data_IF_995188488397
#
_entry.id   IF_995188488397
#
_cell.length_a   1.000
_cell.length_b   1.000
_cell.length_c   1.000
_cell.angle_alpha   90.00
_cell.angle_beta   90.00
_cell.angle_gamma   90.00
#
_symmetry.space_group_name_H-M   'P 1'
#
loop_
_entity.id
_entity.type
_entity.pdbx_description
1 polymer ?
#
# COMPACT_ATOMS: atom_id res chain seq x y z
N UNK A 1 2.15 12.46 -38.94
CA UNK A 1 0.44 12.11 -38.79
C UNK A 1 0.71 10.99 -37.44
N UNK A 2 0.46 11.34 -36.16
CA UNK A 2 0.62 10.54 -35.07
C UNK A 2 -0.54 9.15 -35.39
N UNK A 3 -0.18 7.76 -35.11
CA UNK A 3 -0.63 6.98 -35.46
C UNK A 3 -1.67 7.17 -34.13
N UNK A 4 -3.43 6.47 -34.80
CA UNK A 4 -4.51 6.57 -33.50
C UNK A 4 -3.90 5.68 -32.68
N UNK A 5 -3.34 4.78 -32.90
CA UNK A 5 -2.88 4.00 -31.89
C UNK A 5 -1.85 4.11 -30.60
N UNK A 6 -1.21 5.24 -31.43
CA UNK A 6 -0.05 6.20 -30.13
C UNK A 6 -0.98 7.02 -29.35
N UNK A 7 -2.31 7.65 -29.95
CA UNK A 7 -2.76 8.42 -28.99
C UNK A 7 -4.09 8.15 -28.06
N UNK A 8 -4.55 6.31 -29.10
CA UNK A 8 -5.41 6.17 -27.74
C UNK A 8 -4.58 5.03 -26.53
N UNK A 9 -3.03 4.83 -26.43
CA UNK A 9 -2.41 4.84 -25.71
C UNK A 9 -1.69 5.86 -24.70
N UNK A 10 -1.53 6.91 -25.25
CA UNK A 10 -1.52 8.49 -24.67
C UNK A 10 -2.69 8.74 -23.29
N UNK A 11 -3.95 8.44 -24.46
CA UNK A 11 -5.39 8.95 -23.75
C UNK A 11 -5.88 7.59 -22.86
N UNK A 12 -5.11 6.39 -23.03
CA UNK A 12 -5.91 5.54 -22.16
C UNK A 12 -6.78 5.50 -20.71
N UNK A 13 -6.19 6.51 -19.91
CA UNK A 13 -6.72 6.62 -18.91
C UNK A 13 -8.12 7.24 -19.07
N UNK A 14 -8.53 8.43 -19.94
CA UNK A 14 -9.31 8.75 -19.97
C UNK A 14 -10.33 7.98 -21.07
N UNK A 15 -10.17 6.73 -21.23
CA UNK A 15 -11.15 6.22 -22.24
C UNK A 15 -10.73 5.72 -23.09
N UNK A 16 -9.74 6.79 -23.93
CA UNK A 16 -9.94 5.98 -25.37
C UNK A 16 -9.15 5.02 -25.68
N UNK A 17 -9.49 3.92 -27.08
CA UNK A 17 -9.38 3.08 -27.70
C UNK A 17 -9.25 3.22 -28.80
N UNK A 18 -8.30 2.24 -29.25
CA UNK A 18 -8.31 2.09 -30.91
C UNK A 18 -8.40 0.50 -31.50
N UNK A 19 -9.31 0.92 -32.34
CA UNK A 19 -9.38 -0.66 -32.98
C UNK A 19 -9.01 -1.07 -33.90
N UNK A 20 -7.79 -1.70 -34.31
CA UNK A 20 -6.90 -1.98 -35.15
C UNK A 20 -7.59 -2.64 -36.26
N UNK A 21 -8.53 -3.03 -36.61
CA UNK A 21 -9.00 -3.85 -37.68
C UNK A 21 -9.78 -2.65 -38.61
N UNK A 22 -10.43 -1.80 -38.10
CA UNK A 22 -11.28 -0.83 -38.67
C UNK A 22 -10.50 0.65 -38.82
N UNK A 23 -9.60 0.97 -37.79
CA UNK A 23 -8.70 2.06 -38.04
C UNK A 23 -8.62 3.25 -37.33
N UNK A 24 -10.10 2.56 -36.00
CA UNK A 24 -11.04 3.78 -35.56
C UNK A 24 -10.96 4.36 -34.16
N UNK A 25 -10.78 5.33 -33.63
CA UNK A 25 -11.13 5.99 -32.30
C UNK A 25 -12.05 5.94 -31.48
N UNK A 26 -12.48 5.51 -30.94
CA UNK A 26 -13.48 5.52 -29.56
C UNK A 26 -13.48 5.60 -28.23
N UNK A 27 -14.23 6.10 -27.48
CA UNK A 27 -14.36 6.42 -25.90
C UNK A 27 -15.27 5.16 -25.84
N UNK A 28 -14.15 4.61 -24.46
CA UNK A 28 -15.37 3.49 -23.90
C UNK A 28 -16.32 4.23 -22.28
N UNK A 29 -15.86 5.33 -22.40
CA UNK A 29 -17.01 5.99 -21.66
C UNK A 29 -17.99 6.42 -21.50
N UNK A 30 -17.67 6.81 -23.19
CA UNK A 30 -19.24 7.18 -23.74
C UNK A 30 -19.74 6.63 -24.79
N UNK A 31 -19.25 5.29 -24.58
CA UNK A 31 -19.99 3.93 -25.58
C UNK A 31 -21.04 3.89 -24.67
N UNK A 32 -22.21 3.29 -24.95
CA UNK A 32 -22.92 2.94 -24.80
C UNK A 32 -24.01 1.44 -25.44
N UNK A 33 -25.57 1.23 -25.02
CA UNK A 33 -25.81 -0.18 -25.77
C UNK A 33 -26.65 0.15 -27.09
N UNK A 34 -26.27 1.59 -27.52
CA UNK A 34 -26.71 2.15 -28.81
C UNK A 34 -25.81 2.10 -30.00
N UNK A 35 -24.63 2.07 -29.18
CA UNK A 35 -23.17 2.04 -30.44
C UNK A 35 -22.35 2.37 -29.77
N UNK A 36 -21.14 2.54 -30.25
CA UNK A 36 -19.90 3.13 -29.83
C UNK A 36 -19.48 4.82 -30.02
N UNK A 37 -19.18 5.14 -29.07
CA UNK A 37 -18.71 6.80 -29.39
C UNK A 37 -17.51 6.95 -30.12
N UNK A 38 -17.58 7.12 -31.46
CA UNK A 38 -16.28 7.13 -32.11
C UNK A 38 -16.36 8.44 -32.48
N UNK A 39 -14.55 8.73 -32.57
CA UNK A 39 -13.86 9.52 -32.59
C UNK A 39 -13.64 10.47 -33.79
N UNK A 40 -14.55 10.41 -34.48
CA UNK A 40 -14.40 10.85 -36.73
C UNK A 40 -12.92 11.08 -36.94
N UNK A 41 -12.16 12.49 -36.36
CA UNK A 41 -10.76 12.84 -36.84
C UNK A 41 -10.38 11.97 -35.91
N UNK A 42 -8.42 11.44 -36.43
CA UNK A 42 -7.79 11.25 -35.33
C UNK A 42 -6.79 12.41 -35.52
N UNK A 43 -6.74 13.11 -34.51
CA UNK A 43 -6.58 14.29 -34.26
C UNK A 43 -6.11 14.32 -32.33
N UNK A 44 -4.92 15.05 -31.93
CA UNK A 44 -4.85 14.87 -30.60
C UNK A 44 -6.34 16.30 -29.96
N UNK A 45 -6.69 17.22 -31.00
CA UNK A 45 -7.28 18.22 -30.55
C UNK A 45 -8.69 17.63 -30.50
N UNK A 46 -9.30 16.87 -31.54
CA UNK A 46 -10.44 16.33 -31.03
C UNK A 46 -10.41 15.32 -30.84
N UNK A 47 -9.76 14.41 -29.63
CA UNK A 47 -9.99 13.90 -28.36
C UNK A 47 -9.58 14.74 -27.08
N UNK A 48 -8.74 15.80 -27.20
CA UNK A 48 -9.28 17.04 -26.14
C UNK A 48 -10.60 17.40 -25.96
N UNK A 49 -10.94 17.55 -27.03
CA UNK A 49 -12.12 18.33 -27.30
C UNK A 49 -13.41 17.55 -26.80
N UNK A 50 -13.11 16.44 -27.52
CA UNK A 50 -14.06 15.05 -26.55
C UNK A 50 -14.41 15.06 -25.28
N UNK A 51 -13.09 14.74 -24.78
CA UNK A 51 -12.94 14.93 -23.42
C UNK A 51 -13.10 15.66 -22.55
N UNK A 52 -13.18 17.58 -22.94
CA UNK A 52 -13.89 18.36 -22.68
C UNK A 52 -15.42 18.12 -22.21
N UNK A 53 -15.91 17.22 -23.22
CA UNK A 53 -17.92 17.22 -23.42
C UNK A 53 -17.63 17.13 -21.69
N UNK A 54 -18.91 17.78 -21.53
CA UNK A 54 -20.12 17.63 -20.27
C UNK A 54 -19.48 16.13 -19.65
N UNK A 55 -20.27 15.73 -20.61
CA UNK A 55 -21.10 13.91 -20.36
C UNK A 55 -19.87 13.15 -20.33
N UNK A 56 -18.60 13.34 -21.18
CA UNK A 56 -17.20 12.80 -20.69
C UNK A 56 -16.61 12.55 -19.52
N UNK A 57 -16.74 14.00 -19.32
CA UNK A 57 -15.76 14.46 -17.39
C UNK A 57 -17.21 13.70 -15.92
N UNK A 58 -18.38 13.84 -16.60
CA UNK A 58 -19.42 13.12 -15.44
C UNK A 58 -19.12 11.67 -15.26
N UNK A 59 -18.96 10.84 -16.71
CA UNK A 59 -18.52 9.34 -16.88
C UNK A 59 -17.39 9.22 -16.24
N UNK A 60 -16.24 9.79 -16.14
CA UNK A 60 -14.87 10.07 -15.82
C UNK A 60 -14.85 9.85 -14.66
N UNK A 61 -15.65 11.12 -14.10
CA UNK A 61 -16.03 11.09 -12.42
C UNK A 61 -16.47 9.87 -12.04
N UNK A 62 -17.51 9.33 -12.45
CA UNK A 62 -18.48 8.16 -11.55
C UNK A 62 -17.25 7.20 -12.06
N UNK A 63 -16.36 6.62 -12.89
CA UNK A 63 -15.54 5.55 -12.95
C UNK A 63 -14.17 5.91 -12.01
N UNK A 64 -13.85 7.09 -12.07
CA UNK A 64 -13.16 7.38 -11.03
C UNK A 64 -13.36 7.66 -9.58
N UNK A 65 -14.65 7.84 -9.50
CA UNK A 65 -15.05 7.28 -7.84
C UNK A 65 -15.17 5.96 -7.62
N UNK A 66 -15.69 5.59 -8.52
CA UNK A 66 -16.01 3.56 -8.23
C UNK A 66 -14.05 3.40 -7.51
N UNK A 67 -13.14 3.98 -8.23
CA UNK A 67 -11.90 3.37 -7.30
C UNK A 67 -11.69 4.45 -6.31
N UNK A 68 -12.66 5.30 -5.77
CA UNK A 68 -11.99 5.89 -4.74
C UNK A 68 -13.19 5.19 -3.74
N UNK A 69 -14.17 4.55 -3.81
CA UNK A 69 -15.29 3.73 -3.23
C UNK A 69 -14.55 2.42 -2.60
N UNK A 70 -14.81 1.92 -1.38
CA UNK A 70 -14.41 1.14 -1.06
C UNK A 70 -15.12 0.20 -0.74
N UNK A 71 -15.72 -0.85 -1.46
CA UNK A 71 -17.13 -2.23 -1.36
C UNK A 71 -16.85 -2.56 -0.54
N UNK A 72 -17.52 -3.32 0.66
CA UNK A 72 -17.17 -3.77 1.48
C UNK A 72 -17.77 -4.85 2.13
N UNK A 73 -18.29 -5.40 2.77
CA UNK A 73 -19.28 -6.09 3.96
C UNK A 73 -19.06 -6.43 4.90
N UNK A 74 -19.73 -5.51 6.12
CA UNK A 74 -19.34 -5.78 7.39
C UNK A 74 -20.59 -5.94 7.98
N UNK A 75 -20.17 -7.32 8.87
CA UNK A 75 -21.33 -8.03 9.74
C UNK A 75 -22.23 -8.42 8.86
N UNK A 76 -22.54 -9.06 7.63
CA UNK A 76 -23.59 -9.48 6.25
C UNK A 76 -23.76 -7.83 5.92
N UNK A 77 -23.76 -6.97 5.54
CA UNK A 77 -24.18 -6.01 5.18
C UNK A 77 -23.15 -5.29 4.12
N UNK A 78 -23.67 -5.23 2.83
CA UNK A 78 -23.19 -4.90 2.13
C UNK A 78 -22.43 -2.88 1.94
N UNK A 79 -21.28 -2.18 2.17
CA UNK A 79 -21.33 -0.77 2.38
C UNK A 79 -20.31 -0.39 1.44
N UNK A 80 -20.55 0.73 0.49
CA UNK A 80 -19.59 1.11 -0.41
C UNK A 80 -19.29 2.39 0.67
N UNK A 81 -18.06 2.73 0.83
CA UNK A 81 -17.49 3.48 1.81
C UNK A 81 -16.92 4.27 0.95
N UNK A 82 -16.64 5.78 1.16
CA UNK A 82 -16.08 6.85 0.45
C UNK A 82 -14.74 6.75 0.73
N UNK A 83 -14.49 6.22 1.90
CA UNK A 83 -13.16 5.82 1.76
C UNK A 83 -12.46 4.37 2.89
N UNK A 84 -11.02 3.68 2.53
CA UNK A 84 -11.16 2.81 2.85
C UNK A 84 -10.51 2.36 4.74
N UNK A 85 -11.09 3.42 5.32
CA UNK A 85 -10.80 3.49 6.52
C UNK A 85 -12.06 3.54 7.80
N UNK A 86 -12.15 2.79 8.49
CA UNK A 86 -13.13 2.98 9.66
C UNK A 86 -12.67 2.58 11.03
N UNK A 87 -13.30 3.20 11.85
CA UNK A 87 -12.48 3.07 13.79
C UNK A 87 -13.64 2.21 14.49
N UNK A 88 -13.26 1.06 14.77
CA UNK A 88 -14.18 0.12 15.23
C UNK A 88 -14.45 0.50 17.04
N UNK A 89 -13.56 1.49 17.72
CA UNK A 89 -14.32 1.82 18.83
C UNK A 89 -15.27 3.26 18.37
N UNK A 90 -15.29 3.94 17.59
CA UNK A 90 -16.34 5.20 17.14
C UNK A 90 -17.90 4.18 17.02
N UNK A 91 -17.64 3.30 15.65
CA UNK A 91 -18.43 2.53 15.06
C UNK A 91 -18.84 1.70 15.71
N UNK A 92 -18.62 0.85 16.38
CA UNK A 92 -19.64 0.16 17.09
C UNK A 92 -19.29 -0.25 18.35
N UNK A 93 -18.08 0.75 19.18
CA UNK A 93 -18.09 0.93 20.92
C UNK A 93 -16.73 -0.01 21.21
N UNK A 94 -16.12 0.06 22.71
CA UNK A 94 -15.06 -0.04 23.28
C UNK A 94 -15.16 -1.49 23.40
N UNK A 95 -13.87 -1.74 23.24
CA UNK A 95 -13.63 -3.89 22.76
C UNK A 95 -14.41 -4.00 21.79
N UNK A 96 -14.34 -3.76 20.66
CA UNK A 96 -15.20 -4.10 19.86
C UNK A 96 -13.96 -3.97 18.64
N UNK A 97 -13.15 -5.71 17.75
CA UNK A 97 -12.46 -5.41 16.90
C UNK A 97 -13.27 -5.55 15.56
N UNK A 98 -12.13 -5.89 14.22
CA UNK A 98 -12.72 -6.44 13.09
C UNK A 98 -12.25 -7.63 12.61
N UNK A 99 -12.51 -8.71 12.59
CA UNK A 99 -12.52 -9.84 12.01
C UNK A 99 -12.42 -9.90 9.93
N UNK A 100 -11.42 -9.95 9.47
CA UNK A 100 -11.78 -9.88 8.09
C UNK A 100 -11.97 -11.70 7.84
N UNK A 101 -12.85 -12.31 7.47
CA UNK A 101 -13.18 -13.52 7.16
C UNK A 101 -12.58 -13.90 5.79
N UNK A 102 -12.05 -12.96 5.27
CA UNK A 102 -11.54 -13.09 3.63
C UNK A 102 -9.98 -13.70 4.25
N UNK A 103 -9.37 -13.08 5.11
CA UNK A 103 -8.25 -13.10 5.28
C UNK A 103 -8.11 -14.09 6.48
N UNK A 104 -9.41 -14.40 7.53
CA UNK A 104 -8.98 -15.14 8.53
C UNK A 104 -8.63 -14.93 9.31
N UNK A 105 -8.17 -13.38 9.72
CA UNK A 105 -7.34 -12.36 10.85
C UNK A 105 -8.27 -11.72 11.17
N UNK A 106 -7.53 -11.09 12.48
CA UNK A 106 -8.39 -9.73 13.42
C UNK A 106 -7.01 -8.83 12.60
N UNK A 107 -8.00 -7.71 12.38
CA UNK A 107 -7.30 -6.65 11.84
C UNK A 107 -6.87 -5.69 13.34
N UNK A 108 -5.47 -5.02 13.65
CA UNK A 108 -5.49 -4.28 14.81
C UNK A 108 -5.72 -2.93 14.31
N UNK A 109 -6.07 -2.14 15.20
CA UNK A 109 -6.49 -0.60 15.06
C UNK A 109 -4.81 0.01 15.10
N UNK A 110 -4.85 0.75 14.04
CA UNK A 110 -3.42 1.38 14.01
C UNK A 110 -3.27 2.49 14.99
N UNK A 111 -2.58 3.58 15.12
CA UNK A 111 -2.01 4.30 15.69
C UNK A 111 -2.88 5.99 16.61
N UNK A 112 -3.92 5.92 15.43
CA UNK A 112 -4.73 6.72 15.01
C UNK A 112 -6.14 6.15 15.75
N UNK A 113 -6.02 4.42 15.94
CA UNK A 113 -7.49 3.94 15.98
C UNK A 113 -8.56 3.58 15.08
N UNK A 114 -7.48 3.81 13.85
CA UNK A 114 -8.54 3.79 12.46
C UNK A 114 -7.70 1.98 12.05
N UNK A 115 -8.78 1.13 11.34
CA UNK A 115 -8.44 -0.11 10.76
C UNK A 115 -8.81 0.19 9.32
N UNK A 116 -7.99 -0.16 8.35
CA UNK A 116 -7.48 -0.37 6.67
C UNK A 116 -8.16 -0.61 6.46
N UNK A 117 -9.45 -1.09 5.96
CA UNK A 117 -10.24 -1.62 4.97
C UNK A 117 -9.79 -1.95 3.17
N UNK A 118 -9.97 -3.01 2.95
CA UNK A 118 -9.69 -3.59 1.67
C UNK A 118 -10.86 -4.13 0.74
N UNK A 119 -11.15 -3.62 -0.43
CA UNK A 119 -12.16 -3.79 -1.35
C UNK A 119 -12.50 -5.29 -1.54
N UNK A 120 -13.71 -5.48 -1.33
CA UNK A 120 -14.29 -6.77 -1.70
C UNK A 120 -14.32 -7.92 -0.57
N UNK A 121 -13.79 -7.41 0.90
CA UNK A 121 -13.28 -7.79 1.88
C UNK A 121 -14.27 -7.88 2.87
N UNK A 122 -14.75 -8.99 3.56
CA UNK A 122 -15.64 -9.20 3.94
C UNK A 122 -15.01 -9.16 5.83
N UNK A 123 -15.84 -8.48 6.63
CA UNK A 123 -15.43 -8.15 7.66
C UNK A 123 -16.65 -8.63 8.91
N UNK A 124 -16.52 -9.34 9.79
CA UNK A 124 -17.46 -9.48 11.20
C UNK A 124 -16.52 -8.57 12.48
N UNK A 125 -17.60 -7.84 12.89
CA UNK A 125 -17.10 -6.72 14.45
C UNK A 125 -17.56 -8.17 15.56
N UNK A 126 -16.31 -8.19 16.03
CA UNK A 126 -15.98 -9.47 16.93
C UNK A 126 -15.91 -8.39 18.51
N UNK A 127 -15.97 -9.20 19.51
CA UNK A 127 -15.43 -8.64 21.06
C UNK A 127 -14.28 -9.53 21.65
N UNK A 128 -13.22 -9.35 21.89
CA UNK A 128 -12.18 -10.04 22.72
C UNK A 128 -12.71 -9.92 24.50
N UNK A 129 -13.64 -10.98 24.46
CA UNK A 129 -13.72 -11.61 25.69
C UNK A 129 -12.34 -12.22 26.50
N UNK A 130 -11.85 -11.72 27.53
CA UNK A 130 -10.71 -12.05 28.18
C UNK A 130 -11.52 -12.38 29.35
N UNK A 131 -11.74 -13.43 29.91
CA UNK A 131 -12.32 -14.31 31.07
C UNK A 131 -11.26 -13.75 31.73
N UNK A 132 -11.89 -13.31 33.09
CA UNK A 132 -10.95 -12.87 34.56
C UNK A 132 -10.26 -13.97 34.64
N UNK A 133 -9.25 -13.29 34.91
CA UNK A 133 -8.09 -14.33 35.22
C UNK A 133 -7.17 -13.81 36.84
N UNK A 134 -7.90 -15.29 37.14
CA UNK A 134 -7.33 -15.07 38.99
C UNK A 134 -5.63 -15.08 38.79
N UNK A 135 -5.08 -15.20 37.49
CA UNK A 135 -3.40 -14.65 38.00
C UNK A 135 -3.14 -13.39 38.55
N UNK A 136 -2.92 -13.27 39.26
CA UNK A 136 -1.82 -12.28 40.20
C UNK A 136 -1.41 -11.38 39.85
N UNK A 137 -1.68 -9.61 39.28
CA UNK A 137 -0.69 -9.14 38.91
C UNK A 137 0.43 -9.05 39.50
N UNK A 138 1.91 -9.48 38.68
CA UNK A 138 2.48 -9.16 39.02
C UNK A 138 2.50 -7.59 39.52
N UNK A 139 2.72 -7.38 41.01
CA UNK A 139 3.28 -5.92 41.55
C UNK A 139 4.32 -5.35 40.87
N UNK A 140 5.36 -6.12 40.54
CA UNK A 140 5.87 -5.39 39.97
C UNK A 140 6.36 -5.59 38.34
N UNK A 141 6.32 -4.70 37.38
CA UNK A 141 6.87 -4.92 36.02
C UNK A 141 7.79 -6.24 36.13
N UNK A 142 7.95 -7.63 35.80
CA UNK A 142 8.95 -8.58 35.80
C UNK A 142 9.63 -8.22 34.34
N UNK A 143 10.02 -7.23 34.03
CA UNK A 143 11.25 -6.72 32.98
C UNK A 143 11.60 -7.78 33.44
N UNK A 144 12.42 -8.40 32.95
CA UNK A 144 13.15 -9.77 32.38
C UNK A 144 14.50 -8.52 32.50
N UNK A 145 15.19 -7.65 33.35
CA UNK A 145 16.46 -6.91 32.97
C UNK A 145 16.98 -7.78 32.02
N UNK A 146 16.95 -7.48 30.59
CA UNK A 146 18.18 -8.03 29.39
C UNK A 146 19.05 -8.85 30.30
N UNK A 147 19.35 -9.76 30.79
CA UNK A 147 20.38 -10.16 30.95
C UNK A 147 22.23 -9.08 30.16
N UNK A 148 22.87 -8.40 30.76
CA UNK A 148 23.90 -7.40 30.50
C UNK A 148 24.58 -8.68 29.53
N UNK A 149 24.38 -9.06 28.53
CA UNK A 149 25.52 -9.25 27.82
C UNK A 149 26.06 -8.74 27.44
N UNK A 150 27.11 -7.93 28.33
CA UNK A 150 27.96 -6.60 28.24
C UNK A 150 28.51 -6.83 27.18
N UNK A 151 28.14 -6.62 25.76
CA UNK A 151 28.72 -6.06 24.71
C UNK A 151 30.33 -5.30 24.54
N UNK A 152 31.38 -6.10 24.25
CA UNK A 152 32.54 -6.02 24.79
C UNK A 152 32.64 -4.52 24.35
N UNK A 153 32.21 -3.80 23.68
CA UNK A 153 32.54 -2.46 23.34
C UNK A 153 31.76 -1.68 24.96
N UNK A 154 31.30 -2.01 25.44
CA UNK A 154 30.93 -0.97 27.33
C UNK A 154 32.40 -1.14 28.01
N UNK A 155 33.36 -2.11 27.69
CA UNK A 155 34.53 -2.38 28.67
C UNK A 155 35.53 -1.24 28.23
N UNK A 156 35.33 -0.80 26.54
CA UNK A 156 36.50 0.29 26.63
C UNK A 156 36.26 1.54 26.76
N UNK A 157 35.17 1.66 27.46
CA UNK A 157 35.16 3.68 27.26
C UNK A 157 34.46 3.88 26.21
N UNK A 158 33.72 5.14 26.55
CA UNK A 158 33.07 5.60 24.74
C UNK A 158 33.91 6.51 24.70
N UNK A 159 34.96 6.87 24.51
CA UNK A 159 36.35 7.65 24.15
C UNK A 159 37.15 6.57 23.22
N UNK A 160 37.37 5.61 23.89
CA UNK A 160 38.32 4.60 22.95
C UNK A 160 37.38 4.23 21.88
N UNK A 161 36.03 4.04 21.96
CA UNK A 161 35.04 3.40 20.78
C UNK A 161 35.01 4.52 19.75
N UNK A 162 35.04 5.71 20.24
CA UNK A 162 34.94 7.10 19.49
C UNK A 162 36.19 7.47 18.54
N UNK A 163 37.58 7.08 19.40
CA UNK A 163 38.48 6.68 18.52
C UNK A 163 38.58 6.14 17.62
N UNK A 164 38.56 4.63 17.94
CA UNK A 164 38.53 3.30 16.94
C UNK A 164 36.84 3.80 15.54
N UNK A 165 36.42 4.77 15.83
CA UNK A 165 35.10 4.81 14.50
C UNK A 165 36.16 5.88 13.81
N UNK A 166 36.72 6.89 14.71
CA UNK A 166 36.93 7.97 13.94
C UNK A 166 38.76 7.49 13.41
N UNK A 167 39.82 6.57 13.84
CA UNK A 167 40.62 6.14 13.60
C UNK A 167 40.09 5.04 11.88
N UNK A 168 38.94 4.79 11.52
CA UNK A 168 38.13 3.69 10.57
C UNK A 168 37.57 4.96 9.59
N UNK A 169 37.69 6.37 9.87
CA UNK A 169 37.38 7.10 8.91
C UNK A 169 38.25 7.89 7.94
N UNK A 170 39.56 6.87 7.69
CA UNK A 170 40.20 6.75 6.54
C UNK A 170 39.30 6.40 5.34
N UNK A 171 38.33 6.06 4.95
CA UNK A 171 37.52 6.00 3.79
C UNK A 171 37.03 4.62 3.12
N UNK A 172 37.52 3.86 4.46
CA UNK A 172 36.76 2.39 4.67
C UNK A 172 35.55 2.17 4.69
N UNK A 173 34.15 2.29 4.14
CA UNK A 173 33.28 1.90 4.99
C UNK A 173 33.51 0.56 5.56
N UNK A 174 32.69 0.16 6.40
CA UNK A 174 32.46 -1.26 6.88
C UNK A 174 32.05 -2.43 6.08
N UNK A 175 31.05 -2.12 5.13
CA UNK A 175 30.81 -2.68 3.74
C UNK A 175 31.99 -2.93 2.95
N UNK A 176 33.05 -2.03 2.91
CA UNK A 176 34.26 -2.32 2.24
C UNK A 176 35.22 -3.18 2.62
N UNK A 177 35.20 -3.02 4.00
CA UNK A 177 36.11 -3.65 4.85
C UNK A 177 35.32 -5.67 4.99
N UNK A 178 34.24 -5.91 5.13
CA UNK A 178 33.97 -7.05 4.90
C UNK A 178 33.92 -7.73 3.35
N UNK A 179 33.74 -6.44 2.21
CA UNK A 179 34.13 -7.23 1.04
C UNK A 179 35.38 -7.62 1.04
N UNK A 180 36.40 -6.76 1.80
CA UNK A 180 38.31 -7.39 1.41
C UNK A 180 38.40 -8.22 1.91
N UNK A 181 37.78 -8.76 3.42
CA UNK A 181 37.62 -9.49 4.07
C UNK A 181 37.07 -10.76 3.71
N UNK A 182 36.22 -11.05 3.04
CA UNK A 182 35.68 -11.86 2.03
C UNK A 182 36.58 -12.45 0.95
N UNK A 183 36.64 -11.80 0.07
CA UNK A 183 37.45 -11.72 -0.88
C UNK A 183 39.41 -12.15 -0.99
N UNK A 184 39.54 -11.65 0.17
CA UNK A 184 40.61 -12.37 0.73
C UNK A 184 40.77 -14.04 1.41
N UNK A 185 39.83 -14.05 2.00
CA UNK A 185 39.71 -15.66 1.93
C UNK A 185 39.17 -16.26 0.79
N UNK A 186 38.63 -16.26 -0.28
CA UNK A 186 38.80 -16.78 -1.02
C UNK A 186 39.53 -16.51 -2.36
N UNK A 187 40.53 -16.08 -2.25
CA UNK A 187 42.62 -16.11 -3.18
C UNK A 187 42.90 -17.01 -2.16
N UNK A 188 43.04 -17.09 -1.08
CA UNK A 188 43.34 -18.12 0.01
C UNK A 188 43.05 -19.39 -0.08
N UNK A 189 42.45 -19.89 -1.03
CA UNK A 189 42.03 -21.57 -0.98
C UNK A 189 42.25 -22.15 -2.15
N UNK A 190 43.05 -21.11 -3.05
CA UNK A 190 43.28 -21.82 -5.05
C UNK A 190 44.78 -21.10 -4.67
N UNK A 191 45.52 -21.21 -3.46
CA UNK A 191 47.17 -21.67 -3.09
C UNK A 191 47.62 -22.42 -2.97
#
# INVERSE_FOLDING_TARGET
>A
MTSGKVLAEQFRNQGIRYEDTSGILWCSLCTNAKGLDIIEVISKDCILEHCALKRHMLLMEKVLAIAQYCPVEIHGRYMLLDHHCVYPTVMFGKGRLLLDETLGCLIPEDVCGGVKLVPRHKYTVVELVIPPSNARLPCEPDYVLERMTRSRKCRLGLEVCIAQYNNSVEGETATMKRRRLVFGQVNMRNS
#
